data_IF_520146933802
#
_entry.id   IF_520146933802
#
_cell.length_a   1.000
_cell.length_b   1.000
_cell.length_c   1.000
_cell.angle_alpha   90.00
_cell.angle_beta   90.00
_cell.angle_gamma   90.00
#
_symmetry.space_group_name_H-M   'P 1'
#
loop_
_entity.id
_entity.type
_entity.pdbx_description
1 polymer ?
#
# COMPACT_ATOMS: atom_id res chain seq x y z
N UNK A 1 -19.68 -1.86 11.14
CA UNK A 1 -18.50 -2.38 9.20
C UNK A 1 -18.14 -3.67 9.28
N UNK A 2 -17.49 -3.97 9.93
CA UNK A 2 -17.12 -5.50 10.47
C UNK A 2 -18.60 -6.66 9.54
N UNK A 3 -19.33 -6.65 10.26
CA UNK A 3 -20.54 -7.43 10.42
C UNK A 3 -21.22 -7.11 8.73
N UNK A 4 -21.02 -5.87 8.19
CA UNK A 4 -21.62 -5.73 6.88
C UNK A 4 -20.72 -6.12 5.78
N UNK A 5 -19.48 -6.03 6.15
CA UNK A 5 -18.59 -6.86 4.99
C UNK A 5 -18.23 -8.40 5.44
N UNK A 6 -18.64 -8.72 6.38
CA UNK A 6 -19.12 -10.44 6.85
C UNK A 6 -20.40 -10.63 5.75
N UNK A 7 -21.43 -9.93 6.10
CA UNK A 7 -22.37 -10.10 4.85
C UNK A 7 -22.18 -10.10 3.48
N UNK A 8 -21.69 -9.40 2.94
CA UNK A 8 -20.92 -8.95 1.45
C UNK A 8 -20.11 -10.40 1.29
N UNK A 9 -19.34 -11.05 2.44
CA UNK A 9 -18.36 -12.01 2.14
C UNK A 9 -19.35 -13.24 2.02
N UNK A 10 -20.60 -13.34 2.70
CA UNK A 10 -21.05 -14.16 2.37
C UNK A 10 -21.98 -14.94 1.46
N UNK A 11 -21.90 -13.60 0.34
CA UNK A 11 -22.44 -14.00 -1.00
C UNK A 11 -21.87 -13.40 -2.07
N UNK A 12 -20.53 -12.87 -1.90
CA UNK A 12 -19.61 -12.57 -2.53
C UNK A 12 -18.23 -12.67 -2.43
N UNK A 13 -17.44 -12.86 -3.37
CA UNK A 13 -15.82 -12.97 -3.37
C UNK A 13 -15.27 -11.48 -3.03
N UNK A 14 -14.53 -11.20 -1.70
CA UNK A 14 -14.91 -10.24 -1.18
C UNK A 14 -12.81 -9.60 -1.16
N UNK A 15 -12.86 -8.64 -1.26
CA UNK A 15 -11.26 -8.32 -1.09
C UNK A 15 -11.05 -6.70 -0.62
N UNK A 16 -10.20 -6.60 0.30
CA UNK A 16 -10.04 -5.83 0.75
C UNK A 16 -8.47 -4.98 0.16
N UNK A 17 -8.03 -3.74 -0.37
CA UNK A 17 -7.08 -3.60 -1.08
C UNK A 17 -6.70 -2.06 -0.41
N UNK A 18 -5.71 -1.89 0.03
CA UNK A 18 -5.30 -0.79 1.25
C UNK A 18 -3.51 -0.42 0.84
N UNK A 19 -3.22 0.62 0.95
CA UNK A 19 -2.07 1.34 1.08
C UNK A 19 -1.34 0.53 2.20
N UNK A 20 -1.88 0.48 3.55
CA UNK A 20 -0.98 -0.12 4.66
C UNK A 20 -0.57 -1.97 4.38
N UNK A 21 -0.03 -2.10 4.98
CA UNK A 21 0.54 -3.65 5.21
C UNK A 21 -0.50 -4.70 5.42
N UNK A 22 -0.39 -5.92 5.18
CA UNK A 22 -1.74 -6.60 5.21
C UNK A 22 -2.10 -6.66 6.60
N UNK A 23 -0.85 -7.37 7.18
CA UNK A 23 -1.21 -7.59 8.61
C UNK A 23 -2.39 -6.88 9.44
N UNK A 24 -1.77 -5.31 9.67
CA UNK A 24 -2.07 -4.42 10.14
C UNK A 24 -3.84 -4.16 9.80
N UNK A 25 -3.84 -4.55 8.56
CA UNK A 25 -5.53 -4.20 7.30
C UNK A 25 -6.31 -5.80 8.53
N UNK A 26 -5.68 -6.33 8.13
CA UNK A 26 -6.34 -7.79 8.78
C UNK A 26 -6.80 -7.57 10.14
N UNK A 27 -5.48 -6.83 10.98
CA UNK A 27 -5.93 -6.94 12.70
C UNK A 27 -6.84 -5.70 13.06
N UNK A 28 -7.18 -5.06 12.13
CA UNK A 28 -8.32 -4.09 11.75
C UNK A 28 -9.89 -4.95 11.78
N UNK A 29 -9.49 -5.85 10.64
CA UNK A 29 -10.68 -6.53 10.09
C UNK A 29 -11.11 -7.70 10.39
N UNK A 30 -10.24 -8.56 10.70
CA UNK A 30 -10.36 -9.34 11.58
C UNK A 30 -11.35 -10.91 10.90
N UNK A 31 -11.15 -10.66 9.67
CA UNK A 31 -12.17 -12.03 9.04
C UNK A 31 -11.46 -12.34 8.29
N UNK A 32 -11.31 -14.03 8.27
CA UNK A 32 -9.99 -15.13 7.59
C UNK A 32 -11.08 -15.02 6.07
N UNK A 33 -12.07 -15.13 6.17
CA UNK A 33 -12.70 -15.52 4.75
C UNK A 33 -12.36 -14.59 3.39
N UNK A 34 -11.96 -13.17 3.43
CA UNK A 34 -11.29 -12.46 2.73
C UNK A 34 -10.11 -11.76 2.06
N UNK A 35 -10.00 -11.91 0.54
CA UNK A 35 -8.81 -11.28 -0.16
C UNK A 35 -8.57 -10.05 0.64
N UNK A 36 -7.02 -10.08 0.84
CA UNK A 36 -6.37 -8.94 1.33
C UNK A 36 -4.95 -8.49 0.19
N UNK A 37 -5.34 -7.36 -0.44
CA UNK A 37 -4.14 -6.66 -0.78
C UNK A 37 -3.55 -5.19 -0.43
N UNK A 38 -2.22 -5.53 0.58
CA UNK A 38 -1.47 -4.66 1.37
C UNK A 38 -0.61 -4.22 0.61
N UNK A 39 0.09 -3.08 1.07
CA UNK A 39 0.99 -2.12 0.65
C UNK A 39 0.83 -1.59 -0.81
N UNK A 40 -0.19 -1.20 -1.27
CA UNK A 40 -0.78 -0.80 -2.60
C UNK A 40 -0.74 -1.96 -3.21
N UNK A 41 -1.48 -2.78 -2.80
CA UNK A 41 -1.88 -3.79 -3.02
C UNK A 41 -0.38 -5.08 -4.30
N UNK A 42 0.95 -4.55 -3.47
CA UNK A 42 2.15 -5.81 -3.55
C UNK A 42 1.96 -6.90 -2.29
N UNK A 43 1.24 -7.03 -1.37
CA UNK A 43 1.20 -7.91 -0.61
C UNK A 43 -0.40 -8.16 -0.71
N UNK A 44 -0.75 -9.72 -1.27
CA UNK A 44 -2.25 -10.28 -1.74
C UNK A 44 -2.03 -11.77 -1.11
N UNK A 45 -3.07 -11.77 -0.13
CA UNK A 45 -3.31 -13.38 0.43
C UNK A 45 -4.61 -13.36 -0.19
N UNK A 46 -5.11 -14.67 -0.18
CA UNK A 46 -6.53 -15.49 -0.25
C UNK A 46 -6.77 -15.65 0.97
N UNK A 47 -8.48 -16.03 0.86
CA UNK A 47 -8.97 -16.49 2.57
C UNK A 47 -7.52 -18.00 3.33
N UNK A 48 -7.80 -17.94 4.65
CA UNK A 48 -7.25 -19.30 4.55
C UNK A 48 -8.12 -20.64 5.21
N UNK A 49 -9.18 -20.23 5.25
CA UNK A 49 -10.05 -21.46 5.61
C UNK A 49 -11.18 -21.67 4.58
N UNK A 50 -11.42 -21.05 2.98
CA UNK A 50 -12.39 -21.46 2.22
C UNK A 50 -11.89 -22.00 1.16
N UNK A 51 -10.31 -21.91 0.81
CA UNK A 51 -9.77 -22.11 -0.37
C UNK A 51 -8.55 -23.28 -0.30
N UNK A 52 -9.31 -24.15 -1.41
CA UNK A 52 -8.00 -24.81 -1.75
C UNK A 52 -7.06 -24.49 -2.81
N UNK A 53 -7.18 -23.20 -2.87
CA UNK A 53 -6.50 -22.31 -4.13
C UNK A 53 -5.32 -21.26 -2.93
N UNK A 54 -3.91 -21.43 -3.17
CA UNK A 54 -3.37 -20.83 -2.19
C UNK A 54 -2.96 -19.56 -3.05
N UNK A 55 -3.26 -18.30 -2.75
CA UNK A 55 -3.65 -17.05 -3.46
C UNK A 55 -2.69 -16.24 -3.05
N UNK A 56 -1.67 -16.10 -3.55
CA UNK A 56 -0.36 -15.11 -2.62
C UNK A 56 0.26 -14.63 -4.23
N UNK A 57 0.14 -13.24 -4.17
CA UNK A 57 1.15 -12.43 -5.16
C UNK A 57 2.24 -11.51 -4.44
N UNK A 58 3.03 -11.21 -4.07
CA UNK A 58 4.29 -10.72 -4.06
C UNK A 58 4.93 -9.69 -5.01
N UNK A 59 4.58 -8.86 -5.92
CA UNK A 59 5.36 -8.95 -7.31
C UNK A 59 6.83 -7.87 -6.98
N UNK A 60 7.00 -7.57 -5.12
CA UNK A 60 8.23 -6.39 -5.27
C UNK A 60 9.08 -7.66 -3.72
N UNK A 61 8.70 -8.95 -3.88
CA UNK A 61 9.76 -9.42 -2.95
C UNK A 61 11.31 -9.03 -2.48
N UNK A 62 11.80 -8.70 -4.17
CA UNK A 62 13.61 -8.42 -4.20
C UNK A 62 13.41 -7.24 -3.61
N UNK A 63 12.74 -6.68 -3.19
CA UNK A 63 12.69 -5.01 -2.27
C UNK A 63 12.58 -5.22 -0.43
N UNK A 64 12.71 -6.29 -0.82
CA UNK A 64 12.19 -6.48 0.95
C UNK A 64 13.69 -6.54 1.46
N UNK A 65 14.81 -6.34 1.21
CA UNK A 65 16.26 -5.99 1.99
C UNK A 65 16.15 -4.53 1.68
N UNK A 66 15.97 -4.01 0.43
CA UNK A 66 15.74 -2.68 0.80
C UNK A 66 15.28 -1.45 1.48
N UNK A 67 14.31 -2.00 1.14
CA UNK A 67 13.01 -1.94 2.24
C UNK A 67 13.25 -1.52 3.92
N UNK A 68 14.24 -2.34 4.30
CA UNK A 68 14.14 -2.69 5.86
C UNK A 68 15.76 -1.53 6.18
N UNK A 69 16.39 -1.76 5.23
CA UNK A 69 17.63 -0.82 5.17
C UNK A 69 17.41 0.74 5.56
N UNK A 70 16.44 1.21 4.09
CA UNK A 70 16.11 2.49 3.90
C UNK A 70 15.10 2.80 5.25
N UNK A 71 14.23 1.64 6.21
CA UNK A 71 13.74 1.85 7.45
C UNK A 71 14.29 1.97 8.59
N UNK A 72 15.44 1.59 8.77
CA UNK A 72 16.57 1.99 9.78
C UNK A 72 17.19 2.77 9.59
N UNK A 73 17.56 3.76 8.71
CA UNK A 73 17.93 4.70 8.03
C UNK A 73 17.35 5.79 8.37
N UNK A 74 15.88 5.70 7.79
CA UNK A 74 15.35 6.88 8.07
C UNK A 74 15.00 6.75 9.48
N UNK A 75 14.68 5.95 10.39
CA UNK A 75 14.36 5.95 11.55
C UNK A 75 14.99 6.40 12.73
N UNK A 76 16.61 6.13 12.18
CA UNK A 76 17.91 7.10 12.69
C UNK A 76 17.66 8.32 12.56
N UNK A 77 17.28 8.82 11.42
CA UNK A 77 17.33 10.64 10.81
C UNK A 77 16.41 10.61 11.48
N UNK A 78 15.44 10.33 11.28
CA UNK A 78 13.86 11.19 12.24
C UNK A 78 13.52 10.87 12.92
N UNK A 79 14.44 10.18 14.12
CA UNK A 79 14.36 10.60 15.75
C UNK A 79 14.84 12.02 16.10
N UNK A 80 15.53 12.98 15.44
CA UNK A 80 16.21 14.14 15.27
C UNK A 80 15.14 15.00 15.14
N UNK A 81 13.71 14.64 14.68
CA UNK A 81 12.43 15.86 14.14
C UNK A 81 11.39 15.24 15.07
N UNK A 82 11.17 16.12 16.25
CA UNK A 82 9.90 15.84 16.99
C UNK A 82 8.66 15.83 16.63
N UNK A 83 7.73 14.75 16.71
CA UNK A 83 6.36 14.40 16.23
C UNK A 83 7.07 13.35 14.90
N UNK A 84 7.92 13.07 14.34
CA UNK A 84 8.14 12.27 12.78
C UNK A 84 7.76 11.29 13.18
N UNK A 85 7.81 10.38 12.62
CA UNK A 85 7.39 8.70 12.70
C UNK A 85 7.65 7.70 11.43
N UNK A 86 8.61 7.25 11.38
CA UNK A 86 8.46 6.48 10.52
C UNK A 86 7.52 5.01 10.48
N UNK A 87 6.90 4.37 9.60
CA UNK A 87 6.16 3.39 9.67
C UNK A 87 6.59 2.30 8.37
N UNK A 88 6.80 1.35 8.84
CA UNK A 88 6.84 -0.22 7.98
C UNK A 88 5.68 -0.26 7.26
N UNK A 89 5.51 -0.36 6.11
CA UNK A 89 4.34 -1.12 5.55
C UNK A 89 4.72 -2.51 4.50
N UNK A 90 5.46 -3.08 5.07
CA UNK A 90 6.45 -4.46 4.53
C UNK A 90 6.81 -3.98 3.16
N UNK A 91 6.24 -3.41 2.04
CA UNK A 91 6.77 -2.93 0.94
C UNK A 91 6.41 -1.78 0.51
N UNK A 92 6.44 -0.87 1.79
CA UNK A 92 6.42 0.44 1.54
C UNK A 92 6.71 1.16 2.72
N UNK A 93 7.49 2.26 2.45
CA UNK A 93 7.90 2.72 4.28
C UNK A 93 6.51 4.53 3.96
N UNK A 94 6.52 4.92 5.13
CA UNK A 94 5.37 6.13 5.16
C UNK A 94 5.93 7.00 6.57
N UNK A 95 6.95 8.29 5.55
CA UNK A 95 7.33 8.95 6.70
C UNK A 95 5.79 10.13 7.32
N UNK A 96 5.46 9.66 8.47
CA UNK A 96 4.32 10.91 8.65
C UNK A 96 5.06 12.24 9.67
N UNK A 97 4.43 13.05 9.08
CA UNK A 97 4.62 14.59 9.98
C UNK A 97 3.47 15.26 10.54
N UNK A 98 2.74 14.83 10.16
CA UNK A 98 1.32 15.49 11.03
C UNK A 98 1.46 16.11 12.06
N UNK A 99 2.21 15.34 13.51
CA UNK A 99 2.22 15.67 14.51
C UNK A 99 3.84 16.66 14.66
N UNK A 100 4.61 17.06 13.39
CA UNK A 100 5.18 17.87 13.13
C UNK A 100 5.48 19.28 13.23
N UNK A 101 5.98 20.04 13.52
CA UNK A 101 6.08 21.72 13.69
C UNK A 101 6.17 22.19 12.00
N UNK A 102 5.26 22.91 12.27
CA UNK A 102 5.36 23.07 10.44
C UNK A 102 6.41 23.72 9.35
N UNK A 103 7.37 24.64 10.50
CA UNK A 103 9.01 25.36 10.36
C UNK A 103 9.57 24.11 9.83
N UNK A 104 9.74 22.76 10.56
CA UNK A 104 10.55 21.52 10.08
C UNK A 104 9.94 20.68 9.37
N UNK A 105 9.07 20.96 8.30
CA UNK A 105 8.49 19.82 6.99
C UNK A 105 9.54 20.11 5.95
N UNK A 106 9.77 21.63 5.84
CA UNK A 106 10.83 20.99 4.74
C UNK A 106 12.33 20.41 5.26
N UNK A 107 12.61 20.53 6.11
CA UNK A 107 13.50 20.26 6.69
C UNK A 107 13.66 18.13 6.56
N UNK A 108 12.35 18.00 7.33
CA UNK A 108 11.97 16.38 7.17
C UNK A 108 12.09 16.23 5.66
N UNK A 109 11.41 17.19 5.13
CA UNK A 109 11.49 16.57 3.12
C UNK A 109 12.69 16.10 2.67
N UNK A 110 13.90 17.35 2.70
CA UNK A 110 15.01 17.48 2.20
C UNK A 110 15.70 15.97 2.99
N UNK A 111 15.63 15.82 4.38
CA UNK A 111 16.80 14.25 4.83
C UNK A 111 15.64 13.11 4.04
N UNK A 112 14.56 13.13 3.82
CA UNK A 112 13.46 12.17 3.53
C UNK A 112 14.39 11.78 1.77
N UNK A 113 14.43 13.29 1.35
CA UNK A 113 14.72 12.98 0.19
C UNK A 113 16.52 12.82 -0.30
N UNK A 114 17.39 13.38 0.32
CA UNK A 114 19.05 12.79 0.51
C UNK A 114 18.66 11.62 0.99
N UNK A 115 18.43 10.49 2.07
CA UNK A 115 17.97 9.24 1.69
C UNK A 115 17.81 8.67 0.45
N UNK A 116 16.50 9.00 -0.28
CA UNK A 116 16.57 7.83 -1.41
C UNK A 116 17.52 8.65 -3.00
N UNK A 117 18.55 9.31 -2.37
CA UNK A 117 19.64 9.66 -3.65
C UNK A 117 20.21 8.32 -3.83
N UNK A 118 21.12 7.93 -2.77
CA UNK A 118 21.40 5.81 -3.17
C UNK A 118 20.21 5.32 -3.33
N UNK A 119 18.78 5.31 -3.74
CA UNK A 119 18.14 4.28 -3.67
C UNK A 119 17.16 4.45 -4.94
N UNK A 120 17.97 4.37 -6.24
CA UNK A 120 17.18 5.31 -7.37
C UNK A 120 15.65 4.37 -7.98
N UNK A 121 15.60 2.89 -7.18
CA UNK A 121 14.74 2.17 -7.85
C UNK A 121 13.63 2.07 -6.64
N UNK A 122 14.26 3.44 -5.71
CA UNK A 122 12.59 3.48 -4.80
C UNK A 122 12.48 4.66 -5.39
N UNK A 123 10.93 5.25 -5.50
CA UNK A 123 10.30 6.50 -5.40
C UNK A 123 9.35 6.93 -4.27
N UNK A 124 9.16 8.55 -4.28
CA UNK A 124 8.89 9.04 -2.96
C UNK A 124 7.24 9.70 -3.89
N UNK A 125 6.45 9.30 -2.92
CA UNK A 125 4.98 10.36 -3.03
C UNK A 125 4.64 10.73 -1.84
N UNK A 126 3.63 11.67 -2.41
CA UNK A 126 2.92 11.98 -1.16
C UNK A 126 1.65 12.40 -1.33
N UNK A 127 1.66 11.94 0.34
CA UNK A 127 -0.19 12.04 0.88
C UNK A 127 -0.33 13.48 1.86
N UNK A 128 -1.56 13.37 2.49
CA UNK A 128 -1.80 14.19 3.36
C UNK A 128 -1.01 13.93 4.97
N UNK A 129 -0.26 14.67 5.08
CA UNK A 129 0.74 14.74 5.61
C UNK A 129 1.57 13.52 6.47
N UNK A 130 1.92 13.24 4.96
CA UNK A 130 2.89 11.60 4.84
C UNK A 130 3.91 11.75 3.48
N UNK A 131 4.51 10.99 3.92
CA UNK A 131 5.50 10.97 2.53
C UNK A 131 6.05 9.33 2.14
N UNK A 132 5.65 8.78 1.32
CA UNK A 132 5.19 7.66 1.20
C UNK A 132 6.31 7.12 0.32
N UNK A 133 7.21 6.32 0.37
CA UNK A 133 8.20 5.38 -0.15
C UNK A 133 7.99 4.29 -1.05
N UNK A 134 7.93 3.91 -2.06
CA UNK A 134 7.50 2.45 -2.39
C UNK A 134 8.44 2.00 -3.57
N UNK A 135 8.55 0.29 -4.41
CA UNK A 135 9.47 0.52 -5.35
C UNK A 135 8.94 1.27 -6.26
N UNK A 136 9.53 1.12 -7.22
CA UNK A 136 9.95 1.94 -8.54
C UNK A 136 9.23 0.59 -9.45
N UNK A 137 8.15 -0.21 -9.33
CA UNK A 137 7.76 -1.14 -10.63
C UNK A 137 6.37 -0.84 -10.83
N UNK A 138 5.80 -1.09 -12.20
CA UNK A 138 5.03 -1.24 -12.87
C UNK A 138 3.57 -2.20 -12.45
N UNK A 139 3.57 -1.83 -10.89
CA UNK A 139 2.19 -2.36 -9.95
C UNK A 139 1.77 -0.93 -9.27
N UNK A 140 0.14 -1.26 -9.22
CA UNK A 140 -0.66 -0.52 -8.64
C UNK A 140 -2.00 -1.38 -8.06
N UNK A 141 -2.99 -1.08 -7.83
CA UNK A 141 -3.84 -1.12 -6.97
C UNK A 141 -4.99 -1.62 -7.98
N UNK A 142 -4.90 -1.50 -9.19
CA UNK A 142 -5.67 -2.00 -10.53
C UNK A 142 -4.93 -3.26 -10.84
N UNK A 143 -3.79 -3.09 -11.23
CA UNK A 143 -2.94 -4.85 -11.18
C UNK A 143 -3.73 -5.65 -9.76
N UNK A 144 -3.44 -5.29 -8.57
CA UNK A 144 -3.91 -6.30 -7.51
C UNK A 144 -5.25 -6.76 -7.97
N UNK A 145 -6.31 -5.76 -8.59
CA UNK A 145 -7.30 -6.04 -9.14
C UNK A 145 -7.63 -7.20 -9.83
N UNK A 146 -6.88 -7.15 -11.20
CA UNK A 146 -6.51 -8.17 -12.03
C UNK A 146 -6.05 -8.99 -12.21
N UNK A 147 -5.10 -8.92 -10.99
CA UNK A 147 -4.57 -10.41 -10.84
C UNK A 147 -6.19 -11.31 -9.57
N UNK A 148 -6.34 -10.62 -8.70
CA UNK A 148 -7.39 -10.98 -7.96
C UNK A 148 -8.66 -11.86 -8.92
N UNK A 149 -8.92 -10.61 -10.10
CA UNK A 149 -9.94 -11.42 -10.34
C UNK A 149 -9.95 -12.45 -11.58
N UNK A 150 -8.02 -12.52 -12.22
CA UNK A 150 -7.67 -13.76 -12.90
C UNK A 150 -7.67 -14.94 -11.55
N UNK A 151 -7.41 -14.82 -10.35
CA UNK A 151 -7.15 -15.95 -9.95
C UNK A 151 -8.37 -16.09 -8.91
N UNK A 152 -9.98 -15.53 -9.58
CA UNK A 152 -11.20 -15.68 -8.99
C UNK A 152 -11.81 -16.58 -10.36
N UNK A 153 -11.43 -16.52 -11.61
CA UNK A 153 -11.58 -16.61 -12.86
C UNK A 153 -13.18 -15.75 -13.35
N UNK A 154 -12.71 -14.76 -13.06
CA UNK A 154 -13.79 -13.50 -13.44
C UNK A 154 -13.01 -13.01 -14.89
N UNK A 155 -13.72 -12.65 -15.64
CA UNK A 155 -13.31 -12.16 -17.32
C UNK A 155 -13.44 -10.04 -17.03
N UNK A 156 -12.81 -9.89 -16.94
CA UNK A 156 -12.61 -8.14 -17.55
C UNK A 156 -13.32 -7.65 -18.68
N UNK A 157 -14.43 -7.47 -19.07
CA UNK A 157 -15.39 -6.91 -20.16
C UNK A 157 -14.58 -5.54 -20.14
N UNK A 158 -14.18 -5.29 -21.24
CA UNK A 158 -13.27 -3.51 -20.95
C UNK A 158 -15.21 -2.88 -21.58
N UNK A 159 -15.10 -1.84 -20.64
CA UNK A 159 -16.26 -0.90 -20.92
C UNK A 159 -15.40 0.64 -21.33
N UNK A 160 -14.94 0.89 -22.49
CA UNK A 160 -14.50 1.95 -23.04
C UNK A 160 -15.58 3.15 -22.21
N UNK A 161 -14.76 3.83 -21.34
CA UNK A 161 -15.55 4.99 -20.88
C UNK A 161 -15.06 6.31 -21.71
N UNK A 162 -16.44 6.88 -22.43
CA UNK A 162 -16.00 7.93 -23.10
C UNK A 162 -15.89 9.54 -21.93
N UNK A 163 -15.10 9.49 -22.16
CA UNK A 163 -14.56 11.55 -21.24
C UNK A 163 -15.40 12.36 -21.96
N UNK A 164 -16.89 12.65 -21.83
CA UNK A 164 -17.01 13.94 -22.62
C UNK A 164 -16.02 15.15 -21.90
N UNK A 165 -15.35 15.42 -22.78
CA UNK A 165 -14.46 16.48 -22.35
C UNK A 165 -15.00 17.64 -22.71
N UNK A 166 -16.26 18.40 -22.10
CA UNK A 166 -16.55 19.67 -21.76
C UNK A 166 -16.85 20.04 -20.41
N UNK A 167 -16.07 20.97 -20.14
CA UNK A 167 -16.95 22.09 -19.14
C UNK A 167 -16.35 23.37 -19.80
N UNK A 168 -16.96 24.31 -19.52
CA UNK A 168 -16.75 25.84 -20.05
C UNK A 168 -16.08 26.26 -19.29
N UNK A 169 -15.45 27.31 -19.32
CA UNK A 169 -14.63 28.30 -18.77
C UNK A 169 -15.22 29.11 -17.82
#
# INVERSE_FOLDING_TARGET
MRDAVRGVAQHFPTAIVSGRCRDKVFNFVKLEELYYAGSHGMDIKGPTKVSNHKVLCQPATEFLPVIQEVYETLTAKMESIPGAMVENNKFCLSVHFRCVEEAEWDALGREVKAVLEDYPKLCLTKGRKVLEIRPFIKWNKGNALKFLLKSLEYTLYKYKVHRNSTRPR
#
